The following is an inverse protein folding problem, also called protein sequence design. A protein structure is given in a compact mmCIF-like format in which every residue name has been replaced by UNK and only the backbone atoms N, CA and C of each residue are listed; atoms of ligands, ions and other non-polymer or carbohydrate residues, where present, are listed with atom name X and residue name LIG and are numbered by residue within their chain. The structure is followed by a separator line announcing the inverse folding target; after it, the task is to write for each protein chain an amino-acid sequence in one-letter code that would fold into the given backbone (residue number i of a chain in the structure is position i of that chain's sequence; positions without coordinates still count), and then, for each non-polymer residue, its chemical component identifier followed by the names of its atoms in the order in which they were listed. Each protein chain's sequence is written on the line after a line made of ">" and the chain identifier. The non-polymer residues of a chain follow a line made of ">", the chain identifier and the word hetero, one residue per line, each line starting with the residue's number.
data_IF_872458844156
#
_entry.id   IF_872458844156
#
_cell.length_a   1.000
_cell.length_b   1.000
_cell.length_c   1.000
_cell.angle_alpha   90.00
_cell.angle_beta   90.00
_cell.angle_gamma   90.00
#
_symmetry.space_group_name_H-M   'P 1'
#
loop_
_entity.id
_entity.type
_entity.pdbx_description
1 polymer ?
#
# COMPACT_ATOMS: atom_id res chain seq x y z
N UNK A 1 19.03 8.24 -1.50
CA UNK A 1 19.64 9.04 -0.16
C UNK A 1 19.54 7.65 0.87
N UNK A 2 20.48 7.14 1.36
CA UNK A 2 20.99 5.76 2.19
C UNK A 2 22.24 5.88 2.69
N UNK A 3 22.58 4.80 3.78
CA UNK A 3 24.09 4.97 4.26
C UNK A 3 23.59 5.83 5.53
N UNK A 4 22.63 5.67 6.46
CA UNK A 4 22.88 6.34 8.03
C UNK A 4 21.79 5.87 9.00
N UNK A 5 22.01 4.13 8.70
CA UNK A 5 21.04 3.35 9.76
C UNK A 5 21.61 3.77 11.05
N UNK A 6 22.89 4.14 11.28
CA UNK A 6 23.16 3.98 12.37
C UNK A 6 23.49 5.14 13.05
N UNK A 7 22.77 6.65 12.73
CA UNK A 7 22.53 7.58 13.22
C UNK A 7 22.38 8.03 14.33
N UNK A 8 21.71 7.35 14.97
CA UNK A 8 21.09 7.10 16.24
C UNK A 8 21.93 6.19 17.28
N UNK A 9 22.76 5.89 17.14
CA UNK A 9 24.29 5.47 18.00
C UNK A 9 24.75 6.95 18.59
N UNK A 10 25.09 6.60 20.18
CA UNK A 10 26.32 7.36 20.86
C UNK A 10 27.18 7.75 20.19
N UNK A 11 28.07 6.54 19.74
CA UNK A 11 29.53 6.97 18.83
C UNK A 11 28.66 6.46 17.41
N UNK A 12 28.59 6.30 16.59
CA UNK A 12 28.21 6.22 15.16
C UNK A 12 29.19 5.68 14.33
N UNK A 13 29.10 4.63 13.86
CA UNK A 13 30.00 4.35 12.56
C UNK A 13 29.72 5.17 11.61
N UNK A 14 31.32 6.19 11.27
CA UNK A 14 31.28 7.01 9.87
C UNK A 14 31.36 6.22 8.54
N UNK A 15 30.16 6.52 8.04
CA UNK A 15 30.01 6.09 7.05
C UNK A 15 29.73 6.60 5.82
N UNK A 16 31.26 7.32 5.06
CA UNK A 16 30.79 8.15 4.19
C UNK A 16 30.19 7.46 2.66
N UNK A 17 30.08 8.41 2.05
CA UNK A 17 29.76 8.15 0.39
C UNK A 17 30.80 7.45 -0.57
N UNK A 18 30.11 6.44 -1.28
CA UNK A 18 31.35 5.68 -1.52
C UNK A 18 31.29 6.10 -3.17
N UNK A 19 32.52 5.99 -3.45
CA UNK A 19 33.27 6.26 -4.95
C UNK A 19 32.48 4.36 -6.13
N UNK A 20 32.25 5.14 -7.07
CA UNK A 20 31.70 3.49 -8.29
C UNK A 20 32.56 2.85 -7.86
N UNK A 21 33.92 2.89 -7.86
CA UNK A 21 34.26 1.60 -8.00
C UNK A 21 34.53 0.87 -6.16
N UNK A 22 34.27 1.35 -5.53
CA UNK A 22 34.33 1.09 -3.53
C UNK A 22 33.48 0.41 -3.86
N UNK A 23 32.36 1.14 -4.37
CA UNK A 23 30.70 0.35 -4.14
C UNK A 23 30.82 -1.27 -5.42
N UNK A 24 31.42 -1.05 -6.44
CA UNK A 24 31.38 -2.28 -7.16
C UNK A 24 32.30 -3.24 -6.43
N UNK A 25 33.35 -2.78 -5.74
CA UNK A 25 34.27 -3.84 -5.16
C UNK A 25 33.74 -4.42 -4.01
N UNK A 26 33.20 -4.00 -3.31
CA UNK A 26 32.55 -4.07 -2.20
C UNK A 26 31.09 -4.69 -2.11
N UNK A 27 30.51 -4.48 -2.90
CA UNK A 27 29.30 -5.50 -3.65
C UNK A 27 29.52 -6.67 -4.00
N UNK A 28 30.84 -6.85 -4.90
CA UNK A 28 31.82 -8.12 -5.45
C UNK A 28 31.90 -9.21 -4.16
N UNK A 29 32.29 -7.95 -3.14
CA UNK A 29 32.97 -9.64 -2.38
C UNK A 29 32.11 -9.69 -1.19
N UNK A 30 31.50 -9.03 -0.93
CA UNK A 30 30.08 -9.38 -0.31
C UNK A 30 29.21 -10.46 -1.10
N UNK A 31 29.06 -10.26 -2.22
CA UNK A 31 28.32 -11.13 -3.07
C UNK A 31 28.34 -12.78 -3.11
N UNK A 32 30.10 -12.40 -3.05
CA UNK A 32 30.74 -13.86 -3.27
C UNK A 32 31.21 -14.69 -2.10
N UNK A 33 31.18 -13.90 -0.85
CA UNK A 33 31.05 -14.17 0.65
C UNK A 33 29.48 -14.83 1.10
N UNK A 34 28.52 -14.31 0.42
CA UNK A 34 27.14 -14.68 0.74
C UNK A 34 26.58 -15.56 -0.27
N UNK A 35 27.24 -15.73 -1.14
CA UNK A 35 27.25 -17.35 -2.13
C UNK A 35 27.92 -18.54 -1.40
N UNK A 36 28.80 -18.07 -0.46
CA UNK A 36 29.19 -19.67 0.31
C UNK A 36 27.64 -19.98 0.99
N UNK A 37 26.94 -19.10 1.18
CA UNK A 37 25.52 -19.53 2.52
C UNK A 37 24.39 -19.78 1.91
N UNK A 38 23.99 -19.07 0.75
CA UNK A 38 22.65 -18.75 -0.37
C UNK A 38 23.18 -18.75 -1.31
N UNK A 39 21.89 -20.01 -2.17
CA UNK A 39 22.11 -20.16 -4.00
C UNK A 39 21.68 -18.89 -4.42
N UNK A 40 20.55 -18.65 -4.03
CA UNK A 40 20.53 -17.09 -4.72
C UNK A 40 21.23 -15.99 -4.17
N UNK A 41 21.77 -15.22 -4.79
CA UNK A 41 22.74 -13.48 -4.07
C UNK A 41 22.64 -12.39 -4.81
N UNK A 42 21.55 -11.36 -4.58
CA UNK A 42 21.80 -10.17 -5.85
C UNK A 42 21.42 -9.05 -4.96
N UNK A 43 21.79 -7.93 -5.87
CA UNK A 43 21.18 -6.48 -5.42
C UNK A 43 20.38 -5.78 -6.77
N UNK A 44 19.72 -4.75 -6.32
CA UNK A 44 18.71 -4.24 -7.33
C UNK A 44 19.64 -3.14 -8.37
N UNK A 45 19.19 -3.67 -9.63
CA UNK A 45 20.04 -2.54 -10.31
C UNK A 45 19.86 -1.10 -10.13
N UNK A 46 21.38 -0.70 -10.14
CA UNK A 46 21.02 1.01 -9.93
C UNK A 46 20.08 2.03 -10.89
N UNK A 47 20.30 3.15 -10.38
CA UNK A 47 19.50 4.19 -11.53
C UNK A 47 20.66 5.05 -11.88
N UNK A 48 20.24 5.17 -13.20
CA UNK A 48 21.20 6.23 -13.95
C UNK A 48 22.04 7.17 -13.13
N UNK A 49 23.47 7.46 -13.54
CA UNK A 49 24.38 8.96 -13.25
C UNK A 49 24.21 9.03 -11.75
N UNK A 50 24.03 7.83 -10.98
CA UNK A 50 24.72 7.92 -10.02
C UNK A 50 26.31 8.05 -9.48
N UNK A 51 26.78 9.16 -8.90
CA UNK A 51 27.72 9.42 -9.04
C UNK A 51 28.94 8.85 -7.72
N UNK A 52 27.71 8.87 -6.45
CA UNK A 52 28.22 7.73 -5.38
C UNK A 52 27.30 7.00 -4.69
N UNK A 53 27.37 6.30 -3.72
CA UNK A 53 26.47 5.60 -2.96
C UNK A 53 26.88 5.88 -1.65
N UNK A 54 25.24 5.28 -0.65
CA UNK A 54 25.57 5.43 0.37
C UNK A 54 25.73 4.10 1.31
N UNK A 55 25.10 2.93 0.82
CA UNK A 55 25.06 1.83 1.03
C UNK A 55 24.97 1.16 -0.08
N UNK A 56 25.07 -0.82 0.45
CA UNK A 56 25.04 -1.46 -0.64
C UNK A 56 24.27 -2.72 -0.02
N UNK A 57 22.63 -2.11 -1.34
CA UNK A 57 21.45 -3.35 -0.43
C UNK A 57 21.71 -4.62 -1.55
N UNK A 58 21.50 -5.42 -0.60
CA UNK A 58 21.60 -7.77 -1.07
C UNK A 58 20.75 -8.19 -0.35
N UNK A 59 19.70 -8.67 -1.64
CA UNK A 59 19.09 -9.95 -1.03
C UNK A 59 19.56 -11.23 -1.33
N UNK A 60 19.30 -12.07 -1.03
CA UNK A 60 19.59 -13.12 -0.45
C UNK A 60 18.07 -14.60 -0.28
N UNK A 61 18.45 -15.26 -0.93
CA UNK A 61 17.48 -16.34 -0.31
C UNK A 61 17.56 -18.00 -0.77
N UNK A 62 17.30 -18.67 -0.08
CA UNK A 62 17.34 -20.24 0.33
C UNK A 62 19.24 -20.55 0.64
N UNK A 63 18.77 -20.85 1.07
CA UNK A 63 19.97 -21.64 2.39
C UNK A 63 20.87 -22.35 1.78
N UNK A 64 22.45 -22.53 1.64
CA UNK A 64 22.25 -23.40 0.24
C UNK A 64 22.54 -24.98 1.13
N UNK A 65 22.80 -24.90 2.08
CA UNK A 65 22.83 -26.36 3.07
C UNK A 65 21.81 -27.15 3.04
N UNK A 66 20.36 -26.23 2.71
CA UNK A 66 19.31 -26.93 2.63
C UNK A 66 19.23 -27.65 1.48
N UNK A 67 19.08 -26.75 0.33
CA UNK A 67 18.99 -26.99 -1.28
C UNK A 67 20.14 -28.00 -1.52
N UNK A 68 21.26 -27.99 -0.88
CA UNK A 68 22.21 -28.80 -1.06
C UNK A 68 22.90 -29.40 0.27
N UNK A 69 22.44 -30.67 1.13
CA UNK A 69 22.99 -31.10 2.30
C UNK A 69 24.36 -32.03 2.37
N UNK A 70 25.50 -31.05 2.64
CA UNK A 70 26.62 -32.42 2.90
C UNK A 70 26.87 -33.41 3.68
N UNK A 71 25.74 -33.33 5.24
CA UNK A 71 25.31 -34.23 5.96
C UNK A 71 23.92 -34.31 6.18
N UNK A 72 23.77 -35.41 6.69
CA UNK A 72 22.37 -35.62 7.05
C UNK A 72 21.80 -34.56 8.35
N UNK A 73 22.30 -33.83 8.46
CA UNK A 73 21.60 -33.24 10.10
C UNK A 73 21.84 -31.66 9.57
N UNK A 74 22.24 -31.37 8.40
CA UNK A 74 22.59 -30.39 7.67
C UNK A 74 21.58 -29.69 6.44
N UNK A 75 20.61 -30.53 6.57
CA UNK A 75 19.12 -30.07 6.16
C UNK A 75 18.56 -29.46 6.86
N UNK A 76 18.64 -29.43 8.14
CA UNK A 76 17.90 -28.35 9.05
C UNK A 76 17.79 -27.10 8.08
N UNK A 77 16.82 -26.15 8.47
CA UNK A 77 16.66 -24.89 8.03
C UNK A 77 17.23 -24.03 9.69
N UNK A 78 18.43 -23.18 9.41
CA UNK A 78 18.76 -21.95 10.45
C UNK A 78 17.61 -21.38 10.97
N UNK A 79 17.62 -20.87 11.96
CA UNK A 79 16.13 -19.60 12.07
C UNK A 79 17.03 -18.41 11.46
N UNK A 80 16.27 -17.51 10.88
CA UNK A 80 16.55 -16.38 10.48
C UNK A 80 17.65 -15.43 11.56
N UNK A 81 17.67 -15.67 12.42
CA UNK A 81 18.55 -15.12 13.53
C UNK A 81 19.64 -15.76 13.60
N UNK A 82 20.01 -16.82 13.06
CA UNK A 82 20.81 -17.67 13.32
C UNK A 82 22.06 -17.89 11.93
N UNK A 83 21.27 -17.54 11.02
CA UNK A 83 21.63 -17.41 9.51
C UNK A 83 22.04 -16.03 9.06
N UNK A 84 21.37 -14.70 9.84
CA UNK A 84 22.08 -13.68 9.98
C UNK A 84 23.17 -13.67 10.57
N UNK A 85 23.12 -14.36 11.89
CA UNK A 85 24.73 -14.25 12.93
C UNK A 85 25.86 -14.54 11.94
N UNK A 86 25.52 -15.87 10.99
CA UNK A 86 26.35 -16.39 10.12
C UNK A 86 26.99 -15.45 9.03
N UNK A 87 26.18 -14.40 8.42
CA UNK A 87 26.17 -13.19 7.34
C UNK A 87 26.88 -12.57 8.00
N UNK A 88 26.81 -11.87 9.46
CA UNK A 88 27.68 -11.14 10.35
C UNK A 88 29.22 -11.29 10.39
N UNK A 89 29.25 -12.94 10.46
CA UNK A 89 30.73 -13.13 10.74
C UNK A 89 31.47 -13.47 9.46
N UNK A 90 30.94 -13.58 8.31
CA UNK A 90 31.03 -14.01 7.28
C UNK A 90 31.71 -12.80 6.12
N UNK A 91 30.99 -12.01 6.58
CA UNK A 91 31.38 -10.15 6.04
C UNK A 91 32.02 -9.52 7.05
N UNK A 92 32.37 -10.24 7.84
CA UNK A 92 33.47 -9.44 9.31
C UNK A 92 32.98 -7.60 9.44
N UNK A 93 31.21 -7.85 10.03
CA UNK A 93 31.00 -6.90 10.25
C UNK A 93 31.36 -6.42 11.84
N UNK A 94 31.51 -5.10 11.92
CA UNK A 94 31.86 -4.26 13.03
C UNK A 94 30.73 -3.94 13.97
N UNK A 95 29.89 -3.73 13.54
CA UNK A 95 28.01 -3.19 14.25
C UNK A 95 27.11 -3.51 12.89
N UNK A 96 26.05 -4.01 13.89
CA UNK A 96 24.82 -4.81 12.98
C UNK A 96 23.29 -4.08 13.91
N UNK A 97 22.82 -3.58 12.89
CA UNK A 97 21.59 -3.42 13.62
C UNK A 97 20.50 -4.40 12.92
N UNK A 98 19.78 -5.82 13.70
CA UNK A 98 19.02 -6.83 13.21
C UNK A 98 17.57 -6.46 13.33
N UNK A 99 16.79 -6.05 12.39
CA UNK A 99 15.32 -6.40 12.24
C UNK A 99 14.98 -7.53 13.70
N UNK A 100 14.00 -7.32 14.15
CA UNK A 100 13.20 -8.22 15.27
C UNK A 100 12.80 -9.54 14.20
N UNK A 101 12.57 -9.56 13.78
CA UNK A 101 12.71 -11.35 13.11
C UNK A 101 13.48 -11.70 12.32
N UNK A 102 14.76 -11.28 12.80
CA UNK A 102 15.92 -11.77 11.97
C UNK A 102 15.84 -11.70 10.32
N UNK A 103 15.26 -11.57 9.97
CA UNK A 103 14.92 -11.07 8.09
C UNK A 103 15.66 -10.31 7.80
N UNK A 104 16.11 -9.07 8.11
CA UNK A 104 17.32 -8.03 7.64
C UNK A 104 17.75 -7.70 8.61
N UNK A 105 19.08 -6.94 8.34
CA UNK A 105 19.74 -6.04 9.01
C UNK A 105 20.81 -5.04 8.44
N UNK A 106 21.01 -4.21 8.95
CA UNK A 106 22.02 -3.07 8.56
C UNK A 106 23.29 -3.30 9.10
N UNK A 107 24.34 -3.60 8.52
CA UNK A 107 25.65 -3.92 8.54
C UNK A 107 26.79 -2.72 8.17
N UNK A 108 27.71 -2.67 9.09
CA UNK A 108 28.75 -1.49 9.24
C UNK A 108 29.84 -2.28 9.03
N UNK A 109 30.92 -3.00 7.45
CA UNK A 109 31.92 -3.67 7.20
C UNK A 109 33.27 -2.24 7.15
N UNK A 110 34.21 -2.84 7.34
CA UNK A 110 35.47 -2.34 7.29
C UNK A 110 35.73 -1.49 5.58
N UNK A 111 35.96 -0.46 5.50
CA UNK A 111 36.34 -0.14 4.19
C UNK A 111 37.54 -0.59 3.92
N UNK A 112 37.52 -0.75 2.37
CA UNK A 112 38.55 -1.51 1.97
C UNK A 112 39.88 -1.24 1.56
N UNK A 113 40.16 0.18 2.24
CA UNK A 113 41.40 0.68 2.52
C UNK A 113 41.64 0.68 3.86
N UNK A 114 43.37 1.19 4.01
CA UNK A 114 44.13 1.62 5.60
C UNK A 114 43.76 2.58 5.97
N UNK A 115 42.59 3.37 5.78
CA UNK A 115 41.52 4.34 6.53
C UNK A 115 40.81 3.73 7.75
N UNK A 116 42.13 3.82 8.70
CA UNK A 116 41.32 3.39 9.92
C UNK A 116 40.61 3.97 10.23
N UNK A 117 38.71 3.45 10.58
CA UNK A 117 37.79 4.06 11.02
C UNK A 117 36.83 4.37 10.53
N UNK A 118 36.86 4.13 8.78
CA UNK A 118 35.64 4.50 8.35
C UNK A 118 35.23 2.78 7.85
N UNK A 119 33.97 3.39 7.46
CA UNK A 119 32.61 1.93 7.69
C UNK A 119 31.99 1.94 6.08
N UNK A 120 31.67 1.09 5.92
CA UNK A 120 30.33 0.64 4.40
C UNK A 120 29.27 0.14 5.28
N UNK A 121 28.07 0.75 5.28
CA UNK A 121 26.94 0.22 4.80
C UNK A 121 26.69 -0.74 4.04
N UNK A 122 26.26 -2.23 4.48
CA UNK A 122 25.76 -3.28 3.79
C UNK A 122 24.12 -3.46 4.19
N UNK A 123 23.14 -3.34 3.61
CA UNK A 123 21.86 -3.78 4.36
C UNK A 123 21.42 -4.78 3.41
N UNK A 124 21.27 -6.27 4.16
CA UNK A 124 21.16 -7.68 3.78
C UNK A 124 19.51 -7.88 4.47
N UNK A 125 18.84 -8.23 3.19
CA UNK A 125 17.22 -9.18 3.59
C UNK A 125 17.73 -10.40 2.84
N UNK A 126 17.10 -11.48 4.05
CA UNK A 126 16.57 -12.53 3.56
C UNK A 126 15.21 -12.61 3.15
N UNK A 127 15.41 -13.45 2.16
CA UNK A 127 13.81 -13.58 1.43
C UNK A 127 13.36 -14.73 1.99
N UNK A 128 12.15 -15.19 1.87
CA UNK A 128 11.62 -16.39 1.98
C UNK A 128 11.13 -17.25 1.33
N UNK A 129 11.06 -16.73 -0.03
CA UNK A 129 11.10 -17.38 -1.46
C UNK A 129 12.27 -16.40 -2.35
N UNK A 130 12.65 -16.98 -4.04
CA UNK A 130 12.76 -16.58 -5.10
C UNK A 130 11.65 -15.41 -5.28
N UNK A 131 10.58 -15.61 -5.06
CA UNK A 131 9.10 -14.83 -6.01
C UNK A 131 9.40 -13.73 -5.43
N UNK A 132 10.02 -13.41 -3.72
CA UNK A 132 9.42 -11.94 -3.34
C UNK A 132 11.50 -11.38 -3.61
N UNK A 133 11.98 -12.34 -3.44
CA UNK A 133 13.07 -11.90 -4.19
C UNK A 133 13.15 -11.10 -5.46
N UNK A 134 12.74 -11.88 -6.27
CA UNK A 134 12.56 -11.27 -7.74
C UNK A 134 11.68 -9.86 -7.93
N UNK A 135 10.30 -9.97 -6.61
CA UNK A 135 10.23 -9.10 -6.92
C UNK A 135 10.68 -7.55 -6.02
N UNK A 136 11.47 -7.65 -5.18
CA UNK A 136 11.93 -6.36 -4.75
C UNK A 136 13.24 -6.17 -5.60
N UNK A 137 13.64 -6.76 -6.46
CA UNK A 137 14.37 -6.28 -7.45
C UNK A 137 14.03 -6.17 -8.17
N UNK A 138 12.71 -6.01 -8.66
CA UNK A 138 12.35 -5.86 -9.86
C UNK A 138 11.52 -4.05 -8.93
N UNK A 139 11.11 -4.48 -8.00
CA UNK A 139 10.44 -3.03 -7.54
C UNK A 139 11.32 -1.77 -7.19
N UNK A 140 12.43 -2.23 -6.69
CA UNK A 140 14.01 -1.29 -6.43
C UNK A 140 14.62 -0.92 -7.45
N UNK A 141 14.73 -1.93 -8.90
CA UNK A 141 15.32 -1.54 -9.82
C UNK A 141 15.62 -0.04 -10.65
N UNK A 142 16.41 0.12 -10.87
CA UNK A 142 16.48 1.94 -11.64
C UNK A 142 16.05 3.08 -10.74
N UNK A 143 16.46 2.56 -9.50
CA UNK A 143 15.76 4.15 -8.44
C UNK A 143 14.49 4.95 -8.52
N UNK A 144 14.16 5.63 -9.57
CA UNK A 144 13.01 6.40 -9.11
C UNK A 144 11.97 5.74 -10.21
N UNK A 145 12.50 5.07 -11.45
CA UNK A 145 11.39 4.52 -12.38
C UNK A 145 9.81 3.95 -11.75
N UNK A 146 9.44 3.83 -10.56
CA UNK A 146 8.55 3.51 -10.46
C UNK A 146 7.65 4.64 -9.54
N UNK A 147 8.25 5.36 -9.02
CA UNK A 147 7.98 6.88 -8.97
C UNK A 147 7.70 7.45 -10.07
N UNK A 148 7.91 7.85 -11.21
CA UNK A 148 7.79 7.90 -12.43
C UNK A 148 6.35 7.20 -12.94
N UNK A 149 6.68 5.80 -13.40
CA UNK A 149 5.57 5.20 -13.62
C UNK A 149 3.92 5.34 -12.63
N UNK A 150 4.57 5.23 -11.27
CA UNK A 150 3.16 5.54 -10.23
C UNK A 150 2.56 7.07 -10.26
N UNK A 151 3.35 7.79 -11.05
CA UNK A 151 2.23 9.10 -10.93
C UNK A 151 1.61 8.73 -12.27
N UNK A 152 2.22 8.14 -13.78
CA UNK A 152 1.45 7.64 -14.81
C UNK A 152 -0.03 6.98 -14.72
N UNK A 153 0.34 5.97 -13.75
CA UNK A 153 -0.82 4.88 -14.32
C UNK A 153 -1.52 4.73 -12.72
N UNK A 154 -1.43 6.02 -11.72
CA UNK A 154 -2.51 6.29 -10.43
C UNK A 154 -3.70 6.49 -10.86
N UNK A 155 -4.01 7.76 -11.83
CA UNK A 155 -5.01 7.88 -12.38
C UNK A 155 -6.22 7.26 -12.81
N UNK A 156 -5.37 6.07 -13.42
CA UNK A 156 -6.36 4.97 -14.06
C UNK A 156 -6.84 3.56 -12.93
N UNK A 157 -6.29 4.26 -11.85
CA UNK A 157 -6.61 2.89 -10.86
C UNK A 157 -5.62 1.27 -10.81
N UNK A 158 -4.54 1.95 -11.35
CA UNK A 158 -3.17 1.12 -10.80
C UNK A 158 -2.05 1.50 -9.66
N UNK A 159 -1.66 0.52 -9.06
CA UNK A 159 -0.59 0.60 -7.82
C UNK A 159 0.20 -0.85 -8.21
N UNK A 160 1.35 0.35 -8.13
CA UNK A 160 2.44 -1.28 -7.88
C UNK A 160 2.81 -0.64 -6.17
N UNK A 161 2.97 -1.42 -4.97
CA UNK A 161 3.64 -1.50 -3.99
C UNK A 161 4.33 -2.62 -3.47
N UNK A 162 4.97 -2.77 -2.59
CA UNK A 162 5.81 -3.52 -1.79
C UNK A 162 5.84 -4.65 -2.23
N UNK A 163 4.36 -5.77 -2.41
CA UNK A 163 3.69 -6.75 -2.42
C UNK A 163 3.36 -7.24 -3.92
N UNK A 164 3.13 -6.39 -4.75
CA UNK A 164 2.03 -6.76 -6.44
C UNK A 164 1.65 -5.24 -7.04
N UNK A 165 1.22 -5.46 -8.16
CA UNK A 165 0.24 -4.97 -8.80
C UNK A 165 -1.09 -4.91 -8.03
N UNK A 166 -1.67 -3.76 -8.19
CA UNK A 166 -2.76 -3.92 -7.81
C UNK A 166 -3.84 -2.81 -8.63
N UNK A 167 -5.30 -3.00 -8.45
CA UNK A 167 -6.43 -2.41 -9.06
C UNK A 167 -7.21 -1.50 -7.75
N UNK A 168 -7.77 -0.74 -8.61
CA UNK A 168 -8.06 0.14 -7.39
C UNK A 168 -9.73 -0.22 -7.52
N UNK A 169 -10.36 -0.44 -6.55
CA UNK A 169 -11.84 0.04 -6.63
C UNK A 169 -12.53 1.76 -6.38
N UNK A 170 -12.22 2.73 -7.53
CA UNK A 170 -12.75 4.10 -7.18
C UNK A 170 -13.74 4.54 -5.95
N UNK A 171 -14.73 3.30 -6.17
CA UNK A 171 -15.93 4.04 -4.76
C UNK A 171 -15.33 3.64 -3.68
N UNK A 172 -14.85 3.08 -2.89
CA UNK A 172 -13.90 2.35 -1.72
C UNK A 172 -12.41 3.23 -2.10
N UNK A 173 -11.44 3.87 -2.60
CA UNK A 173 -10.67 4.57 -2.64
C UNK A 173 -10.81 5.90 -1.75
N UNK A 174 -11.29 6.34 -2.10
CA UNK A 174 -11.92 7.58 -1.11
C UNK A 174 -11.86 7.59 0.25
N UNK A 175 -12.51 6.47 1.16
CA UNK A 175 -12.98 6.08 2.12
C UNK A 175 -11.90 5.10 2.35
N UNK A 176 -11.02 3.90 2.03
CA UNK A 176 -10.44 3.08 2.39
C UNK A 176 -9.28 2.66 1.25
N UNK A 177 -8.06 3.07 1.27
CA UNK A 177 -7.33 3.16 0.39
C UNK A 177 -6.63 1.50 0.40
N UNK A 178 -6.37 0.75 1.46
CA UNK A 178 -6.39 -0.17 1.65
C UNK A 178 -7.14 -1.61 1.26
N UNK A 179 -8.46 -1.36 1.58
CA UNK A 179 -9.58 -2.13 1.14
C UNK A 179 -9.79 -2.11 -0.40
N UNK A 180 -9.30 -0.85 -0.97
CA UNK A 180 -9.43 -0.95 -2.49
C UNK A 180 -8.90 -1.58 -3.60
N UNK A 181 -7.91 -1.92 -3.06
CA UNK A 181 -7.09 -3.07 -3.52
C UNK A 181 -7.31 -4.20 -3.95
N UNK A 182 -7.53 -4.86 -5.31
CA UNK A 182 -7.70 -5.84 -5.84
C UNK A 182 -6.26 -6.77 -6.22
N UNK A 183 -6.19 -7.34 -5.79
CA UNK A 183 -4.63 -8.00 -6.47
C UNK A 183 -4.81 -8.26 -8.19
N UNK A 184 -3.80 -8.19 -8.64
CA UNK A 184 -3.80 -8.06 -10.50
C UNK A 184 -2.41 -9.19 -10.30
N UNK A 185 -1.55 -9.09 -10.39
CA UNK A 185 0.05 -10.05 -10.33
C UNK A 185 1.06 -9.70 -9.62
N UNK A 186 1.95 -10.39 -9.42
CA UNK A 186 3.22 -10.33 -8.90
C UNK A 186 4.62 -10.24 -9.57
N UNK A 187 4.30 -10.77 -10.73
CA UNK A 187 4.70 -11.10 -11.90
C UNK A 187 5.63 -9.96 -12.78
N UNK A 188 6.57 -9.61 -12.41
CA UNK A 188 7.15 -8.50 -13.32
C UNK A 188 7.51 -8.40 -14.78
N UNK A 189 7.03 -9.86 -15.38
CA UNK A 189 6.98 -9.32 -16.79
C UNK A 189 5.70 -9.03 -17.27
N UNK A 190 4.54 -9.98 -16.55
CA UNK A 190 3.36 -10.22 -16.84
C UNK A 190 2.81 -7.96 -16.32
N UNK A 191 3.23 -7.46 -15.67
CA UNK A 191 3.12 -6.10 -15.09
C UNK A 191 3.69 -5.19 -16.49
N UNK A 192 4.87 -5.48 -16.83
CA UNK A 192 5.55 -4.76 -18.11
C UNK A 192 4.79 -4.86 -19.43
N UNK A 193 4.32 -6.23 -19.77
CA UNK A 193 3.28 -6.93 -20.63
C UNK A 193 1.98 -5.76 -20.46
N UNK A 194 1.54 -5.71 -19.32
CA UNK A 194 0.41 -5.03 -18.78
C UNK A 194 0.23 -3.59 -19.21
N UNK A 195 1.65 -3.36 -18.48
CA UNK A 195 1.54 -1.60 -18.85
C UNK A 195 2.41 -1.36 -20.29
N UNK A 196 2.98 -2.05 -21.31
CA UNK A 196 2.91 -1.72 -22.17
C UNK A 196 4.34 -1.27 -22.76
N UNK A 197 5.31 -1.71 -21.76
CA UNK A 197 6.73 -1.64 -21.69
C UNK A 197 6.88 -2.51 -22.02
N UNK A 198 8.15 -2.36 -22.63
CA UNK A 198 9.53 -3.14 -22.87
C UNK A 198 10.05 -4.14 -22.29
N UNK A 199 9.89 -5.49 -22.26
CA UNK A 199 11.08 -6.42 -21.21
C UNK A 199 11.75 -6.50 -21.26
N UNK A 200 12.18 -6.24 -22.85
CA UNK A 200 14.34 -6.49 -23.23
C UNK A 200 14.25 -4.98 -22.73
N UNK A 201 16.01 -4.88 -21.86
CA UNK A 201 16.49 -3.56 -21.16
C UNK A 201 16.50 -3.70 -20.17
N UNK A 202 15.15 -4.01 -19.14
CA UNK A 202 14.85 -3.84 -17.88
C UNK A 202 15.43 -4.43 -17.17
N UNK A 203 16.09 -5.94 -17.19
CA UNK A 203 16.62 -6.29 -16.50
C UNK A 203 17.95 -6.80 -16.14
N UNK A 204 18.60 -6.38 -17.77
CA UNK A 204 19.81 -6.24 -18.13
C UNK A 204 21.42 -5.28 -17.09
N UNK A 205 21.02 -3.82 -17.43
CA UNK A 205 22.00 -3.21 -16.59
C UNK A 205 21.60 -2.23 -16.28
N UNK A 206 22.13 -0.82 -15.60
CA UNK A 206 21.48 0.14 -15.49
C UNK A 206 21.41 1.16 -16.72
N UNK A 207 20.41 2.04 -17.15
CA UNK A 207 20.41 2.68 -18.09
C UNK A 207 21.31 3.63 -18.06
N UNK A 208 21.82 4.00 -19.29
CA UNK A 208 23.12 4.47 -19.66
C UNK A 208 22.92 6.03 -19.49
N UNK A 209 21.57 6.77 -19.31
CA UNK A 209 21.53 8.18 -18.83
C UNK A 209 20.14 8.65 -17.73
N UNK A 210 19.77 8.88 -17.49
CA UNK A 210 19.11 9.49 -16.92
C UNK A 210 18.00 9.80 -17.92
N UNK A 211 17.58 10.23 -19.37
CA UNK A 211 17.23 10.48 -20.77
C UNK A 211 17.18 8.62 -21.36
N UNK A 212 17.78 8.51 -20.95
CA UNK A 212 16.93 6.70 -21.63
C UNK A 212 16.22 5.79 -20.57
N UNK A 213 16.37 6.69 -19.05
CA UNK A 213 15.33 5.93 -18.43
C UNK A 213 14.42 6.68 -18.41
N UNK A 214 14.14 7.75 -18.10
CA UNK A 214 12.52 8.46 -19.24
C UNK A 214 12.15 8.05 -20.48
N UNK A 215 13.19 8.08 -21.81
CA UNK A 215 12.57 7.15 -22.85
C UNK A 215 12.03 5.97 -22.79
N UNK A 216 13.06 4.85 -21.79
CA UNK A 216 11.80 3.90 -21.73
C UNK A 216 10.81 3.88 -20.68
N UNK A 217 10.97 4.95 -19.94
CA UNK A 217 9.31 5.41 -19.10
C UNK A 217 8.24 5.84 -19.90
N UNK A 218 8.54 6.54 -21.06
CA UNK A 218 7.49 6.78 -21.95
C UNK A 218 6.68 5.64 -22.89
N UNK A 219 7.78 4.56 -23.00
CA UNK A 219 6.78 3.17 -23.41
C UNK A 219 5.65 3.08 -22.88
N UNK A 220 5.44 3.03 -21.43
CA UNK A 220 4.12 3.15 -20.90
C UNK A 220 2.85 3.37 -21.85
N UNK A 221 2.10 2.54 -22.22
CA UNK A 221 0.85 2.94 -22.62
C UNK A 221 -0.30 3.69 -22.18
N UNK A 222 0.09 3.55 -21.01
CA UNK A 222 -0.52 4.89 -20.06
C UNK A 222 -0.14 6.28 -19.93
N UNK A 223 1.22 6.48 -20.98
CA UNK A 223 1.95 7.65 -20.69
C UNK A 223 1.65 8.40 -21.79
N UNK A 224 1.09 9.52 -21.05
CA UNK A 224 0.41 10.65 -22.29
C UNK A 224 0.63 11.90 -21.39
N UNK A 225 1.00 13.25 -22.26
CA UNK A 225 1.45 14.39 -21.81
C UNK A 225 0.10 15.52 -22.02
N UNK A 226 0.04 16.20 -20.84
CA UNK A 226 -1.24 17.27 -21.14
C UNK A 226 -1.06 18.36 -21.19
N UNK A 227 -1.31 19.42 -22.43
CA UNK A 227 -1.17 20.45 -22.36
C UNK A 227 -2.48 21.65 -21.45
N UNK A 228 -1.76 21.69 -20.07
CA UNK A 228 -2.46 22.97 -19.28
C UNK A 228 -2.77 24.18 -20.50
N UNK A 229 -3.86 25.10 -20.54
CA UNK A 229 -4.12 26.19 -21.08
C UNK A 229 -3.69 27.04 -19.58
N UNK A 230 -2.75 28.39 -19.97
CA UNK A 230 -2.76 29.20 -18.77
C UNK A 230 -4.04 29.99 -18.53
N UNK A 231 -4.14 29.75 -17.05
CA UNK A 231 -5.43 30.41 -16.24
C UNK A 231 -6.34 29.40 -15.84
N UNK A 232 -6.80 28.25 -16.25
CA UNK A 232 -7.69 27.73 -15.61
C UNK A 232 -7.26 26.08 -14.66
N UNK A 233 -7.08 26.51 -13.60
CA UNK A 233 -6.82 25.13 -12.70
C UNK A 233 -8.27 24.30 -11.93
N UNK A 234 -9.11 24.63 -12.45
CA UNK A 234 -10.45 24.52 -11.38
C UNK A 234 -11.24 23.68 -13.00
N UNK A 235 -11.37 23.82 -13.35
CA UNK A 235 -12.12 23.35 -14.95
C UNK A 235 -11.96 21.92 -15.26
N UNK A 236 -10.69 21.52 -15.08
CA UNK A 236 -9.97 20.46 -16.11
C UNK A 236 -9.62 19.00 -14.99
N UNK A 237 -10.32 18.48 -14.10
CA UNK A 237 -10.00 17.60 -13.16
C UNK A 237 -9.86 16.17 -14.08
N UNK A 238 -10.74 16.32 -14.98
CA UNK A 238 -11.08 14.88 -15.60
C UNK A 238 -10.50 14.26 -16.75
N UNK A 239 -9.30 15.15 -17.20
CA UNK A 239 -8.49 15.06 -18.27
C UNK A 239 -7.19 14.00 -18.03
N UNK A 240 -6.97 12.50 -18.86
CA UNK A 240 -5.78 12.32 -18.05
C UNK A 240 -4.71 12.69 -18.62
N UNK A 241 -3.43 12.35 -18.17
CA UNK A 241 -2.27 12.55 -18.77
C UNK A 241 -1.22 13.12 -17.23
N UNK A 242 0.23 13.23 -17.26
CA UNK A 242 0.84 13.68 -16.60
C UNK A 242 1.10 15.50 -17.11
N UNK A 243 1.28 16.34 -16.25
CA UNK A 243 1.34 17.84 -16.07
C UNK A 243 2.62 18.42 -15.78
N UNK A 244 3.77 19.23 -16.49
CA UNK A 244 5.63 19.11 -15.80
C UNK A 244 4.97 20.78 -15.32
N UNK A 245 6.39 20.84 -15.42
CA UNK A 245 6.15 22.64 -14.70
C UNK A 245 5.92 22.89 -13.47
N UNK A 246 5.61 24.30 -13.28
CA UNK A 246 4.70 24.98 -11.72
C UNK A 246 3.49 24.53 -11.96
N UNK A 247 2.51 23.98 -12.84
CA UNK A 247 0.78 23.83 -12.97
C UNK A 247 1.14 21.78 -12.72
N UNK A 248 1.97 21.21 -12.76
CA UNK A 248 2.71 20.00 -12.63
C UNK A 248 2.48 20.17 -10.65
N UNK A 249 3.52 20.90 -10.34
CA UNK A 249 3.82 21.22 -8.68
C UNK A 249 2.68 21.32 -7.99
N UNK A 250 1.46 21.97 -8.53
CA UNK A 250 0.75 22.11 -7.44
C UNK A 250 -0.12 21.46 -7.16
N UNK A 251 -0.68 20.33 -8.58
CA UNK A 251 -1.20 19.11 -8.38
C UNK A 251 -0.44 18.54 -7.78
N UNK A 252 0.84 18.01 -7.41
CA UNK A 252 1.69 16.86 -6.35
C UNK A 252 1.39 16.34 -5.10
N UNK A 253 0.57 15.40 -4.42
CA UNK A 253 0.39 14.59 -3.61
C UNK A 253 1.70 14.74 -2.39
N UNK A 254 1.34 14.97 -1.54
CA UNK A 254 2.37 15.07 -0.15
C UNK A 254 3.85 14.09 -0.35
N UNK A 255 3.28 12.83 -0.64
CA UNK A 255 4.30 12.01 -1.08
C UNK A 255 5.28 12.35 -2.35
N UNK A 256 4.36 13.35 -3.34
CA UNK A 256 4.81 13.67 -4.57
C UNK A 256 5.46 15.02 -4.61
N UNK A 257 5.43 15.59 -3.51
CA UNK A 257 5.80 16.73 -2.89
C UNK A 257 7.20 16.35 -2.28
N UNK A 258 7.65 15.76 -1.59
CA UNK A 258 9.09 15.05 -0.88
C UNK A 258 9.67 14.61 -1.70
N UNK A 259 9.12 13.73 -2.90
CA UNK A 259 10.30 13.46 -3.55
C UNK A 259 10.56 14.37 -4.24
N UNK A 260 10.46 15.68 -4.92
CA UNK A 260 10.90 16.62 -5.38
C UNK A 260 11.48 17.92 -5.26
N UNK A 261 11.23 17.32 -3.76
CA UNK A 261 12.79 17.98 -2.86
C UNK A 261 13.67 16.97 -2.52
N UNK A 262 13.70 16.27 -2.71
CA UNK A 262 14.79 15.20 -2.48
C UNK A 262 15.59 13.87 -3.34
N UNK A 263 15.33 14.36 -4.97
CA UNK A 263 15.10 12.67 -5.75
C UNK A 263 15.58 14.08 -6.92
N UNK A 264 16.52 14.14 -7.53
CA UNK A 264 16.74 14.30 -8.36
C UNK A 264 16.23 14.34 -9.71
N UNK A 265 16.58 13.16 -10.04
CA UNK A 265 15.88 12.31 -11.48
C UNK A 265 14.62 12.73 -11.45
N UNK A 266 13.08 12.28 -10.12
CA UNK A 266 12.06 12.49 -10.69
C UNK A 266 11.98 14.20 -10.71
N UNK A 267 12.83 14.93 -10.18
CA UNK A 267 12.63 16.96 -10.07
C UNK A 267 12.91 17.11 -11.52
N UNK A 268 13.81 16.89 -12.19
CA UNK A 268 14.24 16.71 -13.82
C UNK A 268 13.31 16.06 -14.69
N UNK A 269 12.52 14.88 -14.35
CA UNK A 269 11.36 14.76 -14.93
C UNK A 269 10.34 15.46 -15.44
N UNK A 270 9.59 15.94 -14.30
CA UNK A 270 8.96 17.23 -13.33
C UNK A 270 9.09 18.24 -14.33
N UNK A 271 10.09 18.95 -14.18
CA UNK A 271 10.21 20.63 -14.50
C UNK A 271 10.93 20.67 -15.90
N UNK A 272 11.50 19.45 -16.63
CA UNK A 272 12.32 19.96 -17.60
C UNK A 272 12.29 18.39 -18.67
N UNK A 273 11.76 17.22 -18.29
CA UNK A 273 11.26 16.48 -19.45
C UNK A 273 9.95 16.71 -19.50
N UNK A 274 8.96 16.66 -18.95
CA UNK A 274 7.56 16.53 -19.65
C UNK A 274 7.50 17.94 -19.85
N UNK A 275 7.36 19.07 -19.41
CA UNK A 275 7.40 20.65 -19.92
C UNK A 275 8.14 20.22 -21.45
N UNK A 276 9.20 19.77 -21.60
CA UNK A 276 9.89 19.86 -23.03
C UNK A 276 8.67 18.87 -24.17
N UNK A 277 8.31 17.36 -23.92
CA UNK A 277 7.46 17.12 -24.35
C UNK A 277 6.02 17.75 -24.76
N UNK A 278 5.54 18.28 -24.05
CA UNK A 278 4.56 19.19 -23.97
C UNK A 278 4.80 20.37 -25.20
N UNK A 279 5.88 20.98 -24.94
CA UNK A 279 6.44 21.66 -26.09
C UNK A 279 6.61 21.38 -27.64
N UNK A 280 6.92 19.94 -27.32
CA UNK A 280 7.38 19.34 -29.03
C UNK A 280 5.97 18.51 -29.69
N UNK A 281 4.48 19.00 -28.72
CA UNK A 281 3.80 18.18 -28.98
C UNK A 281 3.59 16.48 -29.15
N UNK A 282 4.61 16.20 -28.70
CA UNK A 282 4.73 14.80 -28.12
C UNK A 282 4.30 13.77 -27.30
N UNK A 283 3.58 12.88 -27.41
CA UNK A 283 2.92 11.78 -26.63
C UNK A 283 1.57 12.58 -25.92
N UNK A 284 0.99 13.52 -26.51
CA UNK A 284 -0.31 14.12 -26.64
C UNK A 284 -1.78 12.94 -26.55
N UNK A 285 -2.30 13.05 -25.78
CA UNK A 285 -3.61 11.70 -25.60
C UNK A 285 -3.98 11.14 -27.29
N UNK A 286 -3.34 9.68 -26.77
CA UNK A 286 -4.36 8.92 -27.74
C UNK A 286 -5.42 8.24 -28.12
N UNK A 287 -6.15 8.59 -26.93
CA UNK A 287 -7.63 8.83 -26.87
C UNK A 287 -8.09 10.22 -26.89
N UNK A 288 -8.27 11.77 -27.42
CA UNK A 288 -8.62 12.41 -27.67
C UNK A 288 -10.12 12.58 -27.32
N UNK A 289 -11.15 13.16 -26.29
CA UNK A 289 -11.83 12.99 -25.91
C UNK A 289 -12.37 11.98 -24.92
N UNK A 290 -11.41 11.20 -24.68
CA UNK A 290 -11.94 10.14 -23.35
C UNK A 290 -11.47 10.37 -22.05
N UNK A 291 -12.33 10.67 -21.19
CA UNK A 291 -12.16 10.97 -19.62
C UNK A 291 -11.42 10.31 -18.85
N UNK A 292 -11.18 10.52 -18.01
CA UNK A 292 -10.05 9.44 -16.70
C UNK A 292 -10.75 8.45 -16.40
N UNK A 293 -12.34 8.49 -15.98
CA UNK A 293 -13.14 7.68 -15.70
C UNK A 293 -13.14 6.54 -16.87
N UNK A 294 -13.36 6.81 -17.66
CA UNK A 294 -14.01 5.87 -19.27
C UNK A 294 -12.27 5.27 -19.13
N UNK A 295 -11.29 5.84 -19.09
CA UNK A 295 -9.81 4.93 -19.21
C UNK A 295 -9.70 3.89 -18.32
N UNK A 296 -10.12 4.74 -17.20
CA UNK A 296 -10.11 3.93 -15.74
C UNK A 296 -11.01 2.72 -15.80
N UNK A 297 -11.65 2.60 -16.74
CA UNK A 297 -13.40 1.61 -16.84
C UNK A 297 -12.61 0.33 -18.03
N UNK A 298 -12.23 0.97 -18.73
CA UNK A 298 -11.13 0.18 -20.18
C UNK A 298 -10.32 -0.43 -19.37
N UNK A 299 -9.27 0.23 -18.72
CA UNK A 299 -8.50 -0.41 -18.07
C UNK A 299 -8.58 -1.33 -16.53
N UNK A 300 -9.82 -1.51 -16.20
CA UNK A 300 -10.76 -2.27 -15.93
C UNK A 300 -10.66 -2.93 -16.15
N UNK A 301 -11.52 -3.40 -17.28
CA UNK A 301 -12.25 -4.32 -18.30
C UNK A 301 -11.07 -5.12 -18.71
N UNK A 302 -10.01 -4.18 -19.34
CA UNK A 302 -9.11 -5.32 -19.42
C UNK A 302 -7.81 -6.22 -18.39
N UNK A 303 -7.80 -5.78 -17.27
CA UNK A 303 -7.43 -6.32 -16.19
C UNK A 303 -8.44 -7.27 -15.89
N UNK A 304 -9.62 -7.59 -16.08
CA UNK A 304 -10.79 -8.47 -15.51
C UNK A 304 -10.19 -9.80 -16.34
N UNK A 305 -9.95 -9.54 -17.67
CA UNK A 305 -9.81 -10.10 -19.10
C UNK A 305 -8.37 -10.89 -18.56
N UNK A 306 -7.16 -10.03 -18.86
CA UNK A 306 -6.09 -10.70 -18.22
C UNK A 306 -5.71 -11.40 -16.75
N UNK A 307 -6.13 -10.90 -15.95
CA UNK A 307 -5.84 -11.51 -14.70
C UNK A 307 -7.13 -11.95 -13.96
N UNK A 308 -8.22 -12.22 -14.63
CA UNK A 308 -9.71 -13.04 -14.13
C UNK A 308 -9.89 -12.28 -12.58
N UNK A 309 -9.86 -10.89 -12.43
CA UNK A 309 -10.06 -10.52 -11.32
C UNK A 309 -11.57 -9.84 -10.73
N UNK A 310 -12.41 -10.63 -11.86
CA UNK A 310 -13.54 -9.80 -11.79
C UNK A 310 -14.57 -9.95 -10.66
N UNK A 311 -14.55 -11.37 -10.02
CA UNK A 311 -15.65 -11.90 -9.26
C UNK A 311 -14.75 -11.04 -8.17
N UNK A 312 -13.67 -11.08 -7.33
CA UNK A 312 -13.03 -10.61 -6.00
C UNK A 312 -13.84 -9.11 -6.56
N UNK A 313 -13.34 -8.12 -7.83
CA UNK A 313 -13.63 -6.65 -7.48
C UNK A 313 -15.21 -6.97 -7.17
N UNK A 314 -16.20 -7.52 -7.62
CA UNK A 314 -17.62 -7.45 -7.33
C UNK A 314 -17.41 -7.36 -6.39
N UNK A 315 -17.25 -9.15 -5.79
CA UNK A 315 -17.38 -9.57 -4.01
C UNK A 315 -17.60 -7.77 -3.32
N UNK A 316 -15.73 -7.50 -3.31
CA UNK A 316 -15.38 -6.23 -2.60
C UNK A 316 -16.49 -4.75 -2.69
N UNK A 317 -16.70 -4.87 -4.04
CA UNK A 317 -17.48 -3.58 -3.97
C UNK A 317 -18.82 -3.92 -3.14
N UNK A 318 -19.47 -4.89 -3.46
CA UNK A 318 -20.48 -5.30 -2.83
C UNK A 318 -20.76 -5.22 -1.38
N UNK A 319 -19.43 -6.30 -0.92
CA UNK A 319 -19.50 -6.24 0.65
C UNK A 319 -19.43 -4.72 1.44
N UNK A 320 -18.25 -3.54 0.17
CA UNK A 320 -18.30 -2.22 0.80
C UNK A 320 -19.93 -1.69 0.90
N UNK A 321 -20.44 -1.67 -0.91
CA UNK A 321 -21.85 -1.05 -0.55
C UNK A 321 -22.63 -1.39 0.18
N UNK A 322 -22.88 -2.56 0.60
CA UNK A 322 -23.66 -3.10 1.96
C UNK A 322 -23.77 -2.44 3.53
N UNK A 323 -22.05 -2.26 3.69
CA UNK A 323 -21.54 -1.95 4.51
C UNK A 323 -21.85 -0.27 4.66
N UNK A 324 -21.89 0.28 3.84
CA UNK A 324 -22.04 1.60 3.50
C UNK A 324 -23.92 2.51 3.83
N UNK A 325 -23.91 1.22 3.28
CA UNK A 325 -25.64 1.27 2.90
C UNK A 325 -26.11 1.47 4.88
N UNK A 326 -25.60 0.33 5.15
CA UNK A 326 -25.78 0.34 6.47
C UNK A 326 -25.56 0.94 7.46
N UNK A 327 -24.76 1.80 7.37
CA UNK A 327 -24.13 2.81 7.83
C UNK A 327 -24.89 4.29 7.65
N UNK A 328 -25.55 4.11 6.83
CA UNK A 328 -26.35 5.31 6.24
C UNK A 328 -27.71 5.32 6.77
N UNK A 329 -27.86 3.91 6.30
CA UNK A 329 -29.63 3.72 7.46
C UNK A 329 -29.44 3.95 8.72
N UNK A 330 -28.24 3.66 9.34
CA UNK A 330 -27.84 3.76 11.16
C UNK A 330 -28.24 5.19 11.46
N UNK A 331 -27.50 6.05 10.39
CA UNK A 331 -27.47 7.51 10.45
C UNK A 331 -28.92 8.59 10.11
N UNK A 332 -29.55 7.75 9.11
CA UNK A 332 -31.29 7.71 8.89
C UNK A 332 -31.82 7.72 10.02
N UNK A 333 -32.15 6.40 10.86
CA UNK A 333 -32.85 5.71 11.89
C UNK A 333 -32.29 7.20 13.05
N UNK A 334 -31.39 7.56 13.46
CA UNK A 334 -30.98 8.75 14.28
C UNK A 334 -31.75 9.88 14.02
N UNK A 335 -31.78 10.20 12.36
CA UNK A 335 -31.81 11.64 11.96
C UNK A 335 -33.56 11.63 12.12
N UNK A 336 -34.63 10.59 12.21
CA UNK A 336 -35.77 10.64 12.02
C UNK A 336 -36.04 10.88 13.65
N UNK A 337 -35.66 9.89 14.47
CA UNK A 337 -36.33 10.03 15.44
C UNK A 337 -35.64 11.44 16.57
N UNK A 338 -36.68 12.21 16.69
CA UNK A 338 -36.49 13.82 17.49
C UNK A 338 -35.90 13.60 18.10
N UNK A 339 -35.22 14.96 18.33
CA UNK A 339 -34.10 15.61 19.18
C UNK A 339 -34.82 15.87 20.57
N UNK A 340 -35.98 15.89 20.74
CA UNK A 340 -37.02 16.94 21.56
C UNK A 340 -37.10 15.91 22.49
N UNK A 341 -37.28 14.75 22.58
CA UNK A 341 -37.38 13.35 23.02
C UNK A 341 -36.47 13.26 24.11
N UNK A 342 -36.70 12.81 25.14
CA UNK A 342 -35.32 12.55 26.51
C UNK A 342 -34.94 11.51 26.00
N UNK A 343 -33.41 12.14 26.67
CA UNK A 343 -32.35 11.56 25.86
C UNK A 343 -31.81 10.17 25.87
N UNK A 344 -32.20 9.47 27.15
CA UNK A 344 -32.85 8.11 27.40
C UNK A 344 -33.48 7.59 26.55
N UNK A 345 -34.55 8.22 26.42
CA UNK A 345 -35.80 7.63 25.47
C UNK A 345 -35.70 7.57 24.26
N UNK A 346 -34.58 8.47 23.84
CA UNK A 346 -34.53 8.62 22.57
C UNK A 346 -32.95 7.45 22.38
N UNK A 347 -32.49 7.33 22.98
CA UNK A 347 -31.33 6.33 22.55
C UNK A 347 -31.80 5.06 22.82
N UNK A 348 -32.29 4.64 24.04
CA UNK A 348 -33.98 3.55 23.64
C UNK A 348 -34.27 3.13 22.36
N UNK A 349 -34.99 4.04 22.06
CA UNK A 349 -35.88 4.32 20.58
C UNK A 349 -35.05 3.87 19.13
N UNK A 350 -33.86 4.52 19.17
CA UNK A 350 -32.74 4.53 18.25
C UNK A 350 -32.28 3.16 18.68
N UNK A 351 -32.16 2.40 19.68
CA UNK A 351 -30.85 1.25 19.51
C UNK A 351 -32.69 0.28 19.45
N UNK A 352 -33.33 0.11 19.37
CA UNK A 352 -34.59 -0.76 19.00
C UNK A 352 -34.53 -0.50 17.93
N UNK A 353 -34.68 0.37 16.81
CA UNK A 353 -35.02 0.53 16.25
C UNK A 353 -34.05 0.10 14.93
N UNK A 354 -32.78 0.19 15.40
CA UNK A 354 -31.80 -0.68 14.75
C UNK A 354 -32.09 -2.06 14.79
N UNK A 355 -31.94 -2.68 16.00
CA UNK A 355 -31.96 -4.03 16.17
C UNK A 355 -33.35 -4.78 15.46
N UNK A 356 -34.43 -4.52 15.16
CA UNK A 356 -35.96 -4.47 14.50
C UNK A 356 -35.17 -4.33 12.77
N UNK A 357 -34.71 -3.26 12.85
CA UNK A 357 -34.25 -2.84 10.49
C UNK A 357 -33.37 -3.26 10.30
N UNK A 358 -32.03 -3.80 10.98
CA UNK A 358 -31.08 -4.11 10.70
C UNK A 358 -30.41 -5.68 11.22
N UNK A 359 -30.99 -6.04 12.49
CA UNK A 359 -31.04 -7.40 13.11
C UNK A 359 -31.92 -8.29 13.18
N UNK A 360 -33.29 -7.49 11.93
CA UNK A 360 -34.68 -8.41 12.18
C UNK A 360 -34.96 -9.49 13.43
N UNK A 361 -35.08 -7.88 14.49
CA UNK A 361 -35.10 -8.25 15.74
C UNK A 361 -36.36 -8.92 16.26
N UNK A 362 -37.35 -9.82 16.07
CA UNK A 362 -38.61 -10.58 15.89
C UNK A 362 -39.06 -10.27 16.92
N UNK A 363 -38.41 -10.16 18.51
CA UNK A 363 -38.66 -10.43 19.67
C UNK A 363 -39.90 -8.89 19.89
N UNK A 364 -39.18 -7.85 19.14
CA UNK A 364 -40.42 -5.98 19.11
C UNK A 364 -41.65 -6.49 18.16
N UNK A 365 -41.98 -7.75 18.07
CA UNK A 365 -43.28 -8.23 17.55
C UNK A 365 -43.82 -6.92 16.42
N UNK A 366 -42.66 -6.43 15.19
CA UNK A 366 -42.65 -5.79 13.95
C UNK A 366 -42.22 -6.39 13.14
N UNK A 367 -43.15 -6.51 11.98
CA UNK A 367 -42.44 -7.32 10.36
C UNK A 367 -41.83 -6.12 10.10
N UNK A 368 -40.33 -6.90 9.65
CA UNK A 368 -39.38 -6.37 8.75
C UNK A 368 -39.36 -6.52 7.21
N UNK A 369 -40.18 -7.30 6.31
CA UNK A 369 -40.51 -7.47 5.30
C UNK A 369 -40.44 -6.27 4.71
N UNK A 370 -39.86 -6.60 3.17
CA UNK A 370 -39.67 -5.39 2.41
C UNK A 370 -38.53 -4.25 2.63
N UNK A 371 -38.13 -4.12 3.53
CA UNK A 371 -37.42 -3.10 4.11
C UNK A 371 -35.96 -3.22 3.96
N UNK A 372 -35.62 -4.63 3.08
CA UNK A 372 -34.60 -4.83 2.22
C UNK A 372 -34.99 -5.06 0.78
N UNK A 373 -34.29 -4.73 -0.33
CA UNK A 373 -34.39 -5.03 -1.44
C UNK A 373 -33.85 -6.52 -1.64
N UNK A 374 -34.60 -7.44 -2.41
CA UNK A 374 -33.48 -8.45 -2.84
C UNK A 374 -32.01 -8.68 -3.15
N UNK A 375 -31.50 -7.62 -3.33
CA UNK A 375 -30.17 -7.75 -3.12
C UNK A 375 -29.54 -7.43 -2.39
N UNK A 376 -30.03 -6.87 -0.81
CA UNK A 376 -29.56 -6.89 0.30
C UNK A 376 -29.57 -5.38 0.68
N UNK A 377 -29.83 -4.73 0.02
CA UNK A 377 -29.56 -3.32 0.28
C UNK A 377 -30.90 -2.84 0.67
N UNK A 378 -30.73 -1.99 1.69
CA UNK A 378 -31.84 -1.37 2.13
C UNK A 378 -32.98 -0.34 1.51
N UNK A 379 -34.22 -0.37 1.57
CA UNK A 379 -34.87 0.31 1.23
C UNK A 379 -35.54 1.57 1.76
N UNK A 380 -34.29 2.61 1.73
CA UNK A 380 -34.57 4.17 2.24
C UNK A 380 -35.78 4.38 2.94
N UNK A 381 -36.83 4.15 1.76
CA UNK A 381 -38.38 5.12 1.75
C UNK A 381 -39.02 4.27 2.83
N UNK A 382 -39.03 2.83 2.52
CA UNK A 382 -39.76 1.59 3.57
C UNK A 382 -39.41 1.92 4.66
N UNK A 383 -37.80 1.93 5.11
CA UNK A 383 -37.21 1.98 6.24
C UNK A 383 -38.13 3.50 6.93
N UNK A 384 -37.70 4.50 6.39
CA UNK A 384 -38.25 5.77 6.61
C UNK A 384 -40.00 5.70 6.94
N UNK A 385 -40.79 5.09 6.63
CA UNK A 385 -41.97 4.81 6.83
C UNK A 385 -42.34 3.82 7.73
N UNK A 386 -41.58 2.74 7.84
CA UNK A 386 -41.44 2.33 9.02
C UNK A 386 -41.26 3.02 10.13
N UNK A 387 -40.18 3.77 10.40
CA UNK A 387 -40.05 4.56 11.53
C UNK A 387 -40.88 5.04 11.74
N UNK A 388 -41.38 6.43 11.15
CA UNK A 388 -42.41 7.11 10.95
C UNK A 388 -43.65 6.38 11.86
N UNK A 389 -44.15 5.73 11.08
CA UNK A 389 -45.44 4.86 11.77
C UNK A 389 -45.25 3.59 13.35
N UNK A 390 -43.96 3.57 13.60
CA UNK A 390 -43.90 2.50 14.65
C UNK A 390 -43.02 3.37 15.58
N UNK A 391 -42.78 4.70 15.41
CA UNK A 391 -41.55 5.14 16.70
C UNK A 391 -42.05 5.26 17.64
N UNK A 392 -43.55 5.55 17.87
CA UNK A 392 -44.23 5.70 19.46
C UNK A 392 -44.46 4.54 20.11
N UNK A 393 -44.49 3.22 19.43
CA UNK A 393 -45.51 1.53 19.87
C UNK A 393 -43.61 1.39 20.19
N UNK A 394 -42.52 1.18 19.29
CA UNK A 394 -41.66 0.53 19.45
C UNK A 394 -40.75 1.60 20.27
N UNK A 395 -40.23 2.93 20.87
CA UNK A 395 -40.26 3.67 21.53
C UNK A 395 -40.90 3.67 23.48
N UNK A 396 -41.95 2.76 23.10
CA UNK A 396 -42.65 2.36 24.32
C UNK A 396 -41.85 1.13 24.74
N UNK A 397 -42.36 0.37 24.14
CA UNK A 397 -41.69 -1.14 24.31
C UNK A 397 -39.72 -0.97 24.60
N UNK A 398 -39.49 -0.75 23.84
CA UNK A 398 -37.59 -0.45 24.23
C UNK A 398 -37.65 0.41 25.64
N UNK A 399 -38.60 1.24 26.06
CA UNK A 399 -38.55 1.43 27.43
C UNK A 399 -38.66 1.04 28.35
N UNK A 400 -40.24 0.39 28.41
CA UNK A 400 -40.63 -0.80 29.51
C UNK A 400 -39.17 -1.94 29.62
N UNK A 401 -38.42 -2.68 28.00
CA UNK A 401 -37.93 -3.28 28.42
C UNK A 401 -36.58 -2.45 29.60
N UNK A 402 -36.11 -1.74 28.77
CA UNK A 402 -35.16 -0.72 29.62
C UNK A 402 -35.09 -1.15 30.92
N UNK A 403 -36.37 0.00 31.67
CA UNK A 403 -36.52 0.00 32.87
C UNK A 403 -36.48 -1.74 33.54
N UNK A 404 -36.73 -2.42 33.35
CA UNK A 404 -37.13 -4.08 33.66
C UNK A 404 -35.81 -4.40 33.93
N UNK A 405 -34.45 -4.25 32.87
CA UNK A 405 -33.23 -4.75 33.34
C UNK A 405 -32.55 -4.01 33.88
N UNK A 406 -32.92 -2.64 34.33
CA UNK A 406 -31.98 -1.79 35.25
C UNK A 406 -32.60 -2.04 36.62
N UNK A 407 -33.96 -2.64 36.77
CA UNK A 407 -34.65 -3.06 37.70
C UNK A 407 -34.07 -4.63 38.48
N UNK A 408 -34.07 -5.08 37.20
CA UNK A 408 -33.01 -6.41 37.61
C UNK A 408 -31.48 -6.09 38.13
N UNK A 409 -30.81 -5.50 37.12
CA UNK A 409 -29.82 -4.92 37.99
C UNK A 409 -29.10 -4.62 39.11
N UNK A 410 -30.12 -3.65 39.23
CA UNK A 410 -30.38 -3.10 40.66
C UNK A 410 -30.56 -4.17 42.07
N UNK A 411 -31.15 -5.51 41.28
CA UNK A 411 -31.40 -6.74 42.23
C UNK A 411 -30.41 -6.94 42.68
N UNK A 412 -30.02 -7.51 41.86
CA UNK A 412 -28.57 -8.23 41.22
C UNK A 412 -27.59 -7.71 42.39
N UNK A 413 -27.38 -6.11 41.80
CA UNK A 413 -26.14 -5.59 42.65
C UNK A 413 -26.72 -5.44 43.94
N UNK A 414 -27.85 -5.19 44.88
CA UNK A 414 -28.22 -5.61 46.15
C UNK A 414 -27.75 -6.97 46.88
N UNK A 415 -28.41 -7.60 46.07
CA UNK A 415 -28.29 -9.23 46.13
C UNK A 415 -26.56 -8.89 46.55
N UNK A 416 -25.60 -8.68 45.50
CA UNK A 416 -24.47 -9.27 45.69
C UNK A 416 -23.84 -8.17 46.86
N UNK A 417 -24.44 -6.95 47.46
CA UNK A 417 -23.46 -6.18 48.48
C UNK A 417 -24.35 -7.27 49.78
N UNK A 418 -25.35 -7.46 49.43
CA UNK A 418 -26.19 -8.26 50.63
C UNK A 418 -25.15 -9.62 51.05
N UNK A 419 -24.34 -10.32 50.04
CA UNK A 419 -23.91 -11.28 50.21
C UNK A 419 -22.71 -10.93 50.54
N UNK A 420 -21.91 -10.28 50.10
CA UNK A 420 -20.30 -9.81 50.53
C UNK A 420 -20.20 -8.85 51.91
N UNK A 421 -21.88 -8.31 52.54
CA UNK A 421 -21.82 -7.96 53.56
C UNK A 421 -21.96 -8.82 54.77
N UNK A 422 -22.10 -10.54 54.41
CA UNK A 422 -22.65 -11.23 55.08
C UNK A 422 -20.97 -12.16 55.28
N UNK A 423 -19.98 -11.73 54.78
CA UNK A 423 -19.02 -12.63 54.70
C UNK A 423 -17.73 -11.27 55.02
N UNK A 424 -17.67 -10.04 55.94
CA UNK A 424 -17.38 -9.27 57.14
C UNK A 424 -18.44 -9.29 58.04
#
# INVERSE_FOLDING_TARGET
>A
MGGSAFSSFLDPPYTPRMPPAVYRRVMSVCHASLRDIFVCVASPIEGPGKKDYGDVDILVALEKCTVFPTTHDGSNPRSPHELMAVVQRSLGAKHAIVHPAGTSAHLAIQWPSDMDRHYIQVDIRICPSIDELCWILFKHAHGDIWNLLGSTIRPFGLTVDEEALWLRIPEIEKSDRKKSKVFLTKDPVEILHFLGMKVEGFWSEPFKSVDALFDYTTTCRLFQVRRTPEGNAQEDANEAGVVGGEEGRKRLKANDRRRMASRPVYQSWVNEFIPHLCAEGKFLSKYPGVSISEMREMVRNEAFARFFVEADYKARLREWQLKKDGEQVKSLIKELVPTTMDPQRRACAVGALKNIIMESDASFGFDFAGLQRADGLYNTDAVRNFVRDNLDKVAKIAWARQQQRAQEAMRSKAARKAKTARVI
#
